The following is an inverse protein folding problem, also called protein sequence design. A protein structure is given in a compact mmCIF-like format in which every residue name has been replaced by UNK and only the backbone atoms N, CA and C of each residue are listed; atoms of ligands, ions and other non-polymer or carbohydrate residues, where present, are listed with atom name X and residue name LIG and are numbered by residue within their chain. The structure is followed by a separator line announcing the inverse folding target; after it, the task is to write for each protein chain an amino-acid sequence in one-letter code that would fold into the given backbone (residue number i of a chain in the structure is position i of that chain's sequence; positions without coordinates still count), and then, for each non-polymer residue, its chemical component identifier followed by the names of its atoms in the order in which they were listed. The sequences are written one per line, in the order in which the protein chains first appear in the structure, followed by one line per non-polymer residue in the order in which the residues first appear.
data_IF_219566833131
#
_entry.id   IF_219566833131
#
_cell.length_a   1.000
_cell.length_b   1.000
_cell.length_c   1.000
_cell.angle_alpha   90.00
_cell.angle_beta   90.00
_cell.angle_gamma   90.00
#
_symmetry.space_group_name_H-M   'P 1'
#
loop_
_entity.id
_entity.type
_entity.pdbx_description
1 polymer ?
#
# COMPACT_ATOMS: atom_id res chain seq x y z
N UNK A 1 -15.16 14.03 -6.83
CA UNK A 1 -14.39 12.41 -6.69
C UNK A 1 -15.24 11.29 -7.03
N UNK A 2 -14.98 10.63 -8.65
CA UNK A 2 -15.87 9.46 -9.01
C UNK A 2 -15.22 8.28 -9.00
N UNK A 3 -15.44 7.05 -9.24
CA UNK A 3 -15.48 5.95 -9.14
C UNK A 3 -16.00 5.20 -10.14
N UNK A 4 -14.89 4.42 -10.74
CA UNK A 4 -15.13 3.20 -11.80
C UNK A 4 -14.27 2.34 -11.64
N UNK A 5 -14.70 1.21 -12.73
CA UNK A 5 -15.69 1.02 -13.27
C UNK A 5 -16.99 1.12 -12.41
N UNK A 6 -18.52 1.70 -13.29
CA UNK A 6 -20.02 1.84 -12.53
C UNK A 6 -20.57 -0.03 -12.50
N UNK A 7 -19.69 -0.96 -13.09
CA UNK A 7 -20.27 -2.19 -12.79
C UNK A 7 -19.01 -3.35 -13.15
N UNK A 8 -19.44 -4.37 -12.22
CA UNK A 8 -18.36 -5.26 -12.75
C UNK A 8 -19.34 -6.52 -12.01
N UNK A 9 -18.67 -7.39 -13.25
CA UNK A 9 -19.36 -8.96 -13.13
C UNK A 9 -18.06 -9.73 -12.97
N UNK A 10 -17.92 -10.74 -11.78
CA UNK A 10 -16.38 -11.43 -11.53
C UNK A 10 -17.28 -12.85 -10.90
N UNK A 11 -16.20 -14.14 -11.43
CA UNK A 11 -16.61 -14.74 -11.12
C UNK A 11 -16.10 -14.97 -9.30
N UNK A 12 -16.51 -15.68 -8.21
CA UNK A 12 -15.71 -16.36 -7.13
C UNK A 12 -14.23 -16.60 -7.91
N UNK A 13 -13.36 -16.27 -6.32
CA UNK A 13 -12.10 -16.70 -5.91
C UNK A 13 -10.78 -15.35 -6.61
N UNK A 14 -11.85 -15.18 -7.58
CA UNK A 14 -10.91 -13.60 -8.77
C UNK A 14 -10.77 -12.41 -7.90
N UNK A 15 -10.45 -11.26 -8.43
CA UNK A 15 -10.10 -10.02 -7.88
C UNK A 15 -10.74 -9.19 -8.55
N UNK A 16 -11.74 -7.80 -7.84
CA UNK A 16 -12.18 -6.58 -8.43
C UNK A 16 -11.71 -5.47 -8.17
N UNK A 17 -11.34 -4.67 -9.49
CA UNK A 17 -10.31 -3.57 -9.07
C UNK A 17 -11.36 -2.68 -9.56
N UNK A 18 -11.45 -1.80 -8.51
CA UNK A 18 -11.73 -0.38 -8.83
C UNK A 18 -10.40 0.75 -8.52
N UNK A 19 -11.26 2.02 -9.26
CA UNK A 19 -10.37 3.55 -9.12
C UNK A 19 -11.62 4.28 -8.70
N UNK A 20 -10.59 4.94 -7.54
CA UNK A 20 -11.26 6.51 -7.07
C UNK A 20 -10.74 7.90 -8.13
N UNK A 21 -11.09 8.76 -8.56
CA UNK A 21 -10.31 9.96 -8.75
C UNK A 21 -10.91 10.94 -8.11
N UNK A 22 -9.71 11.67 -8.02
CA UNK A 22 -10.34 12.90 -6.82
C UNK A 22 -10.08 13.76 -7.84
N UNK A 23 -10.29 15.49 -7.95
CA UNK A 23 -10.13 16.53 -8.09
C UNK A 23 -9.40 17.66 -6.97
N UNK A 24 -8.12 17.23 -6.65
CA UNK A 24 -8.18 18.68 -5.35
C UNK A 24 -7.62 19.99 -6.19
N UNK A 25 -7.99 20.78 -5.66
CA UNK A 25 -7.85 21.83 -5.72
C UNK A 25 -6.10 22.05 -5.31
N UNK A 26 -5.14 22.76 -6.24
CA UNK A 26 -4.04 22.62 -5.98
C UNK A 26 -3.46 23.38 -4.63
N UNK A 27 -4.22 23.68 -3.36
CA UNK A 27 -3.67 23.61 -2.24
C UNK A 27 -2.68 22.76 -1.24
N UNK A 28 -1.26 23.00 -1.55
CA UNK A 28 -0.74 22.17 -1.14
C UNK A 28 -0.35 22.00 -0.21
N UNK A 29 -1.46 22.45 0.83
CA UNK A 29 -1.31 22.12 2.28
C UNK A 29 -2.62 21.06 2.61
N UNK A 30 -3.68 20.48 1.80
CA UNK A 30 -4.83 20.04 2.04
C UNK A 30 -4.67 18.60 2.56
N UNK A 31 -4.97 18.60 4.15
CA UNK A 31 -4.44 17.13 4.39
C UNK A 31 -5.98 16.54 4.11
N UNK A 32 -6.06 15.19 3.50
CA UNK A 32 -7.16 14.70 3.00
C UNK A 32 -7.41 13.21 3.67
N UNK A 33 -8.43 12.63 3.68
CA UNK A 33 -8.72 10.78 4.10
C UNK A 33 -9.80 11.06 2.83
N UNK A 34 -9.34 9.86 1.92
CA UNK A 34 -10.23 8.70 0.95
C UNK A 34 -10.60 7.98 1.64
N UNK A 35 -11.58 6.91 1.50
CA UNK A 35 -11.96 6.14 2.24
C UNK A 35 -13.35 5.54 1.36
N UNK A 36 -12.98 4.15 1.04
CA UNK A 36 -13.93 3.64 0.23
C UNK A 36 -14.88 2.76 1.63
N UNK A 37 -16.27 2.62 1.01
CA UNK A 37 -17.59 2.25 1.30
C UNK A 37 -18.16 1.46 0.36
N UNK A 38 -18.63 0.44 1.53
CA UNK A 38 -20.12 -0.87 0.89
C UNK A 38 -21.18 -0.45 1.33
N UNK A 39 -22.22 -0.30 -0.04
CA UNK A 39 -23.85 -0.28 1.21
C UNK A 39 -23.90 -1.93 1.46
N UNK A 40 -24.49 -1.55 2.73
CA UNK A 40 -25.12 -2.62 3.58
C UNK A 40 -26.40 -2.77 2.96
N UNK A 41 -27.23 -3.87 3.28
CA UNK A 41 -29.07 -3.66 3.66
C UNK A 41 -29.59 -2.91 4.29
N UNK A 42 -28.97 -2.02 5.10
CA UNK A 42 -28.88 -0.79 6.01
C UNK A 42 -28.32 0.41 5.67
N UNK A 43 -28.30 0.82 4.82
CA UNK A 43 -28.47 2.45 4.08
C UNK A 43 -27.29 3.44 4.11
N UNK A 44 -26.75 3.01 5.40
CA UNK A 44 -25.13 3.61 6.02
C UNK A 44 -24.40 2.45 5.07
N UNK A 45 -23.70 3.08 4.52
CA UNK A 45 -21.92 2.58 3.58
C UNK A 45 -20.95 2.40 5.00
N UNK A 46 -20.91 0.63 5.01
CA UNK A 46 -19.72 0.47 5.92
C UNK A 46 -18.58 0.90 5.12
N UNK A 47 -17.27 1.55 5.93
CA UNK A 47 -16.32 2.04 5.95
C UNK A 47 -15.35 0.61 5.78
N UNK A 48 -14.98 -0.02 4.47
CA UNK A 48 -14.16 -1.30 4.49
C UNK A 48 -12.41 -0.89 4.04
N UNK A 49 -12.09 0.20 3.89
CA UNK A 49 -10.98 0.83 3.62
C UNK A 49 -10.52 2.31 3.46
N UNK A 50 -9.30 2.27 3.90
CA UNK A 50 -9.01 4.25 3.72
C UNK A 50 -7.46 4.43 3.85
N UNK A 51 -7.33 5.38 2.84
CA UNK A 51 -5.64 5.90 2.84
C UNK A 51 -6.16 7.49 3.74
N UNK A 52 -5.22 8.10 3.81
CA UNK A 52 -4.73 9.30 4.43
C UNK A 52 -3.69 10.11 4.14
N UNK A 53 -3.13 10.94 3.75
CA UNK A 53 -1.98 11.64 3.23
C UNK A 53 -0.70 11.49 4.44
N UNK A 54 -1.19 11.06 4.87
CA UNK A 54 0.37 10.56 5.45
C UNK A 54 0.28 9.13 5.92
N UNK A 55 -0.60 8.50 6.17
CA UNK A 55 -0.43 6.99 5.04
C UNK A 55 -0.62 6.28 4.23
N UNK A 56 0.09 5.88 3.56
CA UNK A 56 0.38 5.69 2.01
C UNK A 56 0.13 4.23 1.78
N UNK A 57 0.01 3.39 2.35
CA UNK A 57 -0.20 1.80 2.37
C UNK A 57 -1.23 1.42 3.54
N UNK A 58 -2.23 0.97 2.94
CA UNK A 58 -3.28 -0.09 4.39
C UNK A 58 -3.57 -1.15 3.51
N UNK A 59 -2.77 -2.03 3.54
CA UNK A 59 -2.73 -3.12 2.29
C UNK A 59 -3.61 -4.06 3.86
N UNK A 60 -4.87 -4.58 3.72
CA UNK A 60 -5.83 -4.93 4.61
C UNK A 60 -5.64 -6.81 3.43
N UNK A 61 -5.54 -7.50 4.48
CA UNK A 61 -5.57 -9.28 3.85
C UNK A 61 -6.56 -9.55 3.06
N UNK A 62 -7.96 -8.66 2.64
CA UNK A 62 -8.77 -8.69 1.70
C UNK A 62 -8.38 -7.08 0.29
N UNK A 63 -8.17 -6.26 1.16
CA UNK A 63 -8.69 -5.29 0.43
C UNK A 63 -6.92 -4.74 -0.09
N UNK A 64 -6.17 -4.36 -1.51
CA UNK A 64 -5.15 -3.76 -1.70
C UNK A 64 -5.39 -2.42 -2.16
N UNK A 65 -4.65 -1.83 -1.27
CA UNK A 65 -5.19 -0.04 -2.18
C UNK A 65 -3.89 0.61 -2.56
N UNK A 66 -3.37 1.13 -3.48
CA UNK A 66 -2.52 1.79 -4.53
C UNK A 66 -2.74 3.13 -4.39
N UNK A 67 -2.12 4.25 -3.96
CA UNK A 67 -1.68 5.65 -3.87
C UNK A 67 -1.10 6.22 -5.19
N UNK A 68 -2.19 6.99 -5.83
CA UNK A 68 -1.18 7.43 -7.31
C UNK A 68 -2.40 9.04 -7.41
N UNK A 69 -2.07 9.71 -6.68
CA UNK A 69 -3.26 10.95 -6.87
C UNK A 69 -2.99 11.66 -8.18
N UNK A 70 -3.95 11.55 -8.81
CA UNK A 70 -5.17 11.71 -8.40
C UNK A 70 -6.46 10.61 -8.29
N UNK A 71 -5.50 9.62 -9.10
CA UNK A 71 -6.23 8.64 -9.05
C UNK A 71 -5.27 7.06 -8.25
N UNK A 72 -6.86 6.71 -7.48
CA UNK A 72 -5.95 6.17 -6.40
C UNK A 72 -7.03 4.40 -6.18
N UNK A 73 -6.22 3.16 -6.36
CA UNK A 73 -6.80 2.12 -7.00
C UNK A 73 -7.04 1.25 -5.36
N UNK A 74 -8.08 0.54 -5.84
CA UNK A 74 -9.01 -0.28 -5.08
C UNK A 74 -9.25 -1.58 -4.89
N UNK A 75 -8.54 -2.74 -4.51
CA UNK A 75 -8.64 -4.32 -5.30
C UNK A 75 -8.92 -5.06 -4.28
N UNK A 76 -9.91 -5.67 -4.12
CA UNK A 76 -10.68 -6.33 -3.38
C UNK A 76 -10.31 -8.31 -3.63
N UNK A 77 -9.60 -8.81 -2.69
CA UNK A 77 -9.13 -10.34 -2.95
C UNK A 77 -10.01 -11.20 -2.80
N UNK A 78 -9.80 -12.19 -3.69
CA UNK A 78 -10.79 -13.65 -3.37
C UNK A 78 -11.72 -13.37 -2.56
N UNK A 79 -12.99 -12.88 -3.95
CA UNK A 79 -13.94 -12.81 -4.25
C UNK A 79 -15.15 -13.81 -3.60
N UNK A 80 -15.88 -13.45 -3.05
CA UNK A 80 -16.85 -14.44 -2.23
C UNK A 80 -18.41 -13.48 -2.92
N UNK A 81 -19.40 -14.54 -3.29
CA UNK A 81 -20.89 -14.03 -3.03
C UNK A 81 -21.10 -13.05 -2.15
N UNK A 82 -20.87 -12.60 -1.16
CA UNK A 82 -21.32 -11.87 -0.32
C UNK A 82 -20.36 -10.73 -0.39
N UNK A 83 -19.37 -10.69 -1.58
CA UNK A 83 -18.84 -9.41 -1.78
C UNK A 83 -19.71 -8.52 -2.82
N UNK A 84 -20.76 -9.39 -3.37
CA UNK A 84 -21.94 -8.62 -4.59
C UNK A 84 -22.22 -7.01 -3.40
N UNK A 85 -22.61 -5.90 -4.04
CA UNK A 85 -23.02 -4.55 -3.45
C UNK A 85 -22.41 -3.85 -3.82
N UNK A 86 -22.96 -2.89 -3.78
CA UNK A 86 -22.95 -1.31 -4.27
C UNK A 86 -21.81 -0.41 -3.15
N UNK A 87 -20.65 -0.07 -4.46
CA UNK A 87 -19.39 0.58 -3.62
C UNK A 87 -18.99 2.05 -4.32
N UNK A 88 -18.51 2.45 -2.94
CA UNK A 88 -18.09 3.84 -3.44
C UNK A 88 -16.92 4.58 -2.46
N UNK A 89 -16.83 5.61 -3.34
CA UNK A 89 -15.20 6.64 -2.20
C UNK A 89 -16.19 7.68 -1.86
N UNK A 90 -15.54 7.89 -0.58
CA UNK A 90 -15.76 9.16 0.10
C UNK A 90 -14.61 9.79 0.22
N UNK A 91 -13.99 11.28 -0.14
CA UNK A 91 -12.74 12.23 0.04
C UNK A 91 -13.51 13.17 1.19
N UNK A 92 -12.64 13.30 2.31
CA UNK A 92 -12.76 14.28 3.01
C UNK A 92 -11.38 14.78 3.26
N UNK A 93 -11.79 16.45 3.21
CA UNK A 93 -10.71 17.55 3.28
C UNK A 93 -10.49 18.10 4.37
N UNK A 94 -9.96 18.23 5.29
CA UNK A 94 -9.50 18.71 6.43
C UNK A 94 -8.68 20.53 6.14
N UNK A 95 -9.62 21.12 5.87
CA UNK A 95 -9.21 22.97 5.57
C UNK A 95 -10.27 24.11 6.02
N UNK A 96 -10.24 25.19 7.10
CA UNK A 96 -10.80 26.02 7.36
C UNK A 96 -12.58 25.63 7.73
N UNK A 97 -13.00 24.86 6.48
CA UNK A 97 -14.43 24.25 6.92
C UNK A 97 -14.38 22.74 6.55
N UNK A 98 -13.97 21.78 7.24
CA UNK A 98 -14.11 20.02 6.90
C UNK A 98 -15.70 19.71 5.41
N UNK A 99 -14.69 19.33 4.81
CA UNK A 99 -15.71 19.28 3.38
C UNK A 99 -15.62 17.51 2.83
N UNK A 100 -16.81 16.84 3.07
CA UNK A 100 -17.05 15.72 2.81
C UNK A 100 -17.85 15.60 1.19
N UNK A 101 -17.00 14.91 0.26
CA UNK A 101 -17.43 14.34 -1.25
C UNK A 101 -17.79 13.18 -1.20
N UNK A 102 -18.81 12.40 -1.59
CA UNK A 102 -18.97 11.34 -2.07
C UNK A 102 -18.77 10.84 -3.74
N UNK A 103 -18.48 10.15 -4.28
CA UNK A 103 -18.41 9.67 -5.40
C UNK A 103 -19.68 9.07 -6.01
N UNK A 104 -19.76 8.78 -7.28
CA UNK A 104 -21.01 7.93 -7.78
C UNK A 104 -20.63 5.64 -7.28
N UNK A 105 -21.75 5.21 -7.14
CA UNK A 105 -22.03 4.19 -6.53
C UNK A 105 -21.28 2.99 -7.86
N UNK A 106 -21.01 2.10 -7.78
CA UNK A 106 -20.56 1.14 -8.27
C UNK A 106 -20.57 -0.18 -7.99
N UNK A 107 -21.93 -1.15 -9.02
CA UNK A 107 -22.26 -2.58 -8.89
C UNK A 107 -21.00 -3.34 -8.97
N UNK A 108 -20.67 -4.27 -7.75
CA UNK A 108 -19.86 -5.52 -7.42
C UNK A 108 -20.83 -6.60 -7.67
N UNK A 109 -21.07 -7.88 -9.35
CA UNK A 109 -21.62 -9.06 -9.00
C UNK A 109 -20.84 -10.15 -9.32
N UNK A 110 -20.99 -10.99 -8.17
CA UNK A 110 -19.86 -12.17 -7.96
C UNK A 110 -20.79 -13.27 -8.34
N UNK A 111 -20.31 -14.28 -9.18
CA UNK A 111 -20.94 -15.05 -9.62
C UNK A 111 -20.17 -16.30 -9.45
N UNK A 112 -21.04 -17.73 -9.05
CA UNK A 112 -20.33 -18.75 -9.01
C UNK A 112 -18.76 -18.86 -9.63
N UNK A 113 -17.80 -19.59 -9.28
CA UNK A 113 -17.18 -20.13 -10.19
C UNK A 113 -17.43 -20.93 -10.96
N UNK A 114 -16.81 -20.63 -12.61
CA UNK A 114 -17.38 -21.29 -13.14
C UNK A 114 -16.72 -22.76 -13.31
N UNK A 115 -17.44 -24.12 -13.17
CA UNK A 115 -16.92 -25.60 -12.76
C UNK A 115 -16.96 -25.74 -13.60
N UNK A 116 -15.21 -26.57 -12.72
CA UNK A 116 -14.06 -27.31 -13.67
C UNK A 116 -14.83 -28.45 -14.08
N UNK A 117 -15.22 -28.40 -15.79
CA UNK A 117 -15.47 -29.19 -16.78
C UNK A 117 -14.61 -30.84 -16.82
N UNK A 118 -15.28 -31.50 -16.07
CA UNK A 118 -14.41 -32.86 -15.72
C UNK A 118 -14.82 -33.11 -17.52
N UNK A 119 -14.70 -32.69 -18.72
CA UNK A 119 -15.00 -33.16 -19.94
C UNK A 119 -13.35 -34.13 -20.01
N UNK A 120 -13.91 -35.60 -19.65
CA UNK A 120 -13.40 -37.02 -20.84
C UNK A 120 -14.37 -36.34 -21.97
N UNK A 121 -13.54 -35.66 -22.85
CA UNK A 121 -13.79 -35.86 -24.72
C UNK A 121 -12.20 -35.08 -24.87
N UNK A 122 -12.10 -35.69 -25.89
CA UNK A 122 -10.68 -35.82 -26.42
C UNK A 122 -10.22 -34.49 -27.26
N UNK A 123 -9.74 -33.56 -26.28
CA UNK A 123 -9.02 -32.42 -27.29
C UNK A 123 -7.95 -32.09 -26.13
N UNK A 124 -6.47 -32.55 -27.12
CA UNK A 124 -5.60 -32.14 -26.63
C UNK A 124 -5.24 -30.58 -26.57
N UNK A 125 -5.61 -29.57 -25.25
CA UNK A 125 -4.84 -28.10 -25.08
C UNK A 125 -4.18 -28.83 -23.82
N UNK A 126 -2.70 -28.76 -23.76
CA UNK A 126 -1.40 -29.30 -23.08
C UNK A 126 -1.72 -27.94 -22.22
N UNK A 127 -2.30 -28.58 -20.69
CA UNK A 127 -2.27 -27.87 -19.84
C UNK A 127 -0.73 -27.50 -19.30
N UNK A 128 -0.43 -26.65 -19.22
CA UNK A 128 0.99 -26.70 -19.25
C UNK A 128 1.33 -26.34 -17.41
N UNK A 129 1.62 -27.60 -16.80
CA UNK A 129 1.67 -27.44 -15.73
C UNK A 129 2.82 -26.47 -14.97
N UNK A 130 2.57 -25.75 -13.84
CA UNK A 130 3.29 -24.33 -13.54
C UNK A 130 4.44 -25.24 -12.93
N UNK A 131 4.54 -26.25 -12.58
CA UNK A 131 5.79 -27.33 -12.10
C UNK A 131 6.74 -27.37 -13.03
N UNK A 132 6.38 -27.40 -14.75
CA UNK A 132 7.42 -27.37 -15.69
C UNK A 132 8.06 -26.68 -15.94
N UNK A 133 7.07 -25.48 -16.30
CA UNK A 133 8.23 -23.77 -16.16
C UNK A 133 9.30 -23.96 -14.93
N UNK A 134 9.30 -23.90 -14.00
CA UNK A 134 9.72 -23.82 -12.88
C UNK A 134 10.94 -24.73 -13.01
N UNK A 135 10.52 -26.18 -13.11
CA UNK A 135 12.17 -27.34 -13.30
C UNK A 135 12.43 -26.52 -14.85
N UNK A 136 11.73 -25.96 -15.90
CA UNK A 136 12.75 -25.76 -17.47
C UNK A 136 13.62 -24.59 -16.95
N UNK A 137 13.12 -23.83 -16.50
CA UNK A 137 13.85 -22.73 -15.89
C UNK A 137 14.98 -22.89 -14.70
N UNK A 138 14.91 -23.51 -13.81
CA UNK A 138 15.79 -23.95 -13.34
C UNK A 138 16.80 -25.10 -13.85
N UNK A 139 16.59 -26.19 -14.77
CA UNK A 139 18.02 -26.47 -15.62
C UNK A 139 18.25 -25.78 -16.81
N UNK A 140 17.60 -24.72 -17.12
CA UNK A 140 18.39 -23.61 -17.80
C UNK A 140 19.32 -22.94 -17.10
N UNK A 141 18.81 -22.02 -15.64
CA UNK A 141 19.98 -21.61 -15.20
C UNK A 141 21.29 -22.25 -14.49
N UNK A 142 20.93 -23.82 -14.15
CA UNK A 142 22.15 -24.91 -13.99
C UNK A 142 23.24 -25.25 -15.31
N UNK A 143 22.16 -25.16 -16.51
CA UNK A 143 23.18 -25.17 -17.83
C UNK A 143 23.83 -23.87 -18.05
N UNK A 144 23.27 -22.56 -17.83
CA UNK A 144 23.74 -21.53 -17.97
C UNK A 144 25.00 -21.10 -17.06
N UNK A 145 24.98 -21.50 -15.94
CA UNK A 145 25.97 -21.38 -14.86
C UNK A 145 26.86 -22.11 -15.03
N UNK A 146 27.10 -23.37 -15.32
CA UNK A 146 27.88 -24.16 -15.46
C UNK A 146 28.80 -24.03 -16.91
N UNK A 147 27.97 -23.32 -17.45
CA UNK A 147 28.60 -22.92 -18.99
C UNK A 147 29.77 -21.52 -18.54
N UNK A 148 28.94 -20.34 -18.11
CA UNK A 148 29.98 -19.76 -17.26
C UNK A 148 31.00 -20.06 -16.27
N UNK A 149 31.05 -21.04 -15.72
CA UNK A 149 32.02 -21.47 -14.83
C UNK A 149 32.98 -21.88 -15.07
N UNK A 150 32.73 -23.16 -16.47
CA UNK A 150 33.25 -23.67 -17.81
C UNK A 150 34.26 -22.34 -18.20
N UNK A 151 33.82 -21.79 -18.99
CA UNK A 151 34.09 -20.52 -19.78
C UNK A 151 35.64 -19.60 -18.56
N UNK A 152 34.93 -19.37 -16.96
CA UNK A 152 35.88 -18.63 -15.97
C UNK A 152 36.82 -19.69 -15.76
N UNK A 153 36.81 -21.22 -15.54
CA UNK A 153 38.11 -22.08 -15.45
C UNK A 153 38.91 -22.40 -16.52
N UNK A 154 38.09 -22.37 -17.65
CA UNK A 154 39.32 -22.10 -19.15
C UNK A 154 39.88 -20.99 -18.87
N UNK A 155 39.13 -19.67 -18.67
CA UNK A 155 39.91 -18.48 -18.61
C UNK A 155 41.32 -18.19 -18.11
N UNK A 156 40.93 -18.87 -16.51
CA UNK A 156 42.22 -19.22 -15.62
C UNK A 156 42.69 -20.13 -16.06
N UNK A 157 42.38 -21.43 -16.51
CA UNK A 157 43.65 -21.96 -17.12
C UNK A 157 44.31 -21.98 -17.96
N UNK A 158 44.41 -20.89 -18.76
CA UNK A 158 44.74 -20.60 -20.02
C UNK A 158 45.76 -19.36 -19.33
N UNK A 159 44.96 -18.53 -18.57
CA UNK A 159 45.85 -17.41 -17.44
C UNK A 159 46.93 -17.88 -17.30
N UNK A 160 47.06 -19.10 -16.16
CA UNK A 160 47.54 -20.37 -16.05
C UNK A 160 49.04 -20.65 -16.26
N UNK A 161 48.43 -21.24 -17.60
CA UNK A 161 48.88 -21.53 -18.54
C UNK A 161 50.03 -21.02 -19.35
N UNK A 162 49.62 -19.28 -19.83
CA UNK A 162 49.99 -18.00 -20.54
C UNK A 162 50.98 -17.34 -19.65
N UNK A 163 50.62 -17.77 -18.22
CA UNK A 163 51.68 -16.59 -17.19
C UNK A 163 52.21 -17.30 -16.20
N UNK A 164 53.30 -17.70 -17.44
CA UNK A 164 54.76 -17.75 -17.11
C UNK A 164 55.50 -16.75 -17.75
N UNK A 165 54.76 -15.35 -17.43
CA UNK A 165 55.28 -14.16 -17.56
C UNK A 165 55.09 -13.28 -16.23
N UNK A 166 56.60 -12.91 -16.00
CA UNK A 166 56.37 -12.07 -14.81
C UNK A 166 56.34 -10.48 -15.31
N UNK A 167 55.26 -9.69 -14.55
CA UNK A 167 55.16 -8.17 -14.58
C UNK A 167 56.70 -7.53 -14.04
N UNK A 168 57.61 -7.65 -15.05
CA UNK A 168 58.64 -7.17 -14.89
C UNK A 168 58.67 -5.78 -14.19
N UNK A 169 59.30 -5.97 -12.84
CA UNK A 169 59.66 -4.97 -12.12
C UNK A 169 60.43 -4.21 -12.42
N UNK A 170 60.85 -3.08 -12.78
CA UNK A 170 61.12 -2.12 -13.19
C UNK A 170 60.99 -0.57 -12.20
N UNK A 171 61.71 -0.45 -11.06
CA UNK A 171 62.58 0.00 -10.36
C UNK A 171 63.14 1.21 -11.51
N UNK A 172 63.26 2.54 -10.18
CA UNK A 172 63.90 3.68 -9.66
C UNK A 172 63.03 4.85 -10.39
N UNK A 173 62.01 5.72 -9.82
CA UNK A 173 62.59 7.02 -9.68
C UNK A 173 62.19 7.40 -8.15
N UNK A 174 63.32 7.19 -6.80
CA UNK A 174 63.36 8.27 -5.72
C UNK A 174 63.45 9.60 -5.96
N UNK A 175 62.47 9.78 -5.79
CA UNK A 175 62.52 11.90 -5.80
C UNK A 175 61.94 11.78 -4.27
N UNK A 176 63.06 11.40 -3.14
CA UNK A 176 63.41 11.69 -2.03
C UNK A 176 63.04 13.57 -1.85
N UNK A 177 62.26 13.60 -1.38
CA UNK A 177 61.47 15.04 -0.91
C UNK A 177 60.69 15.24 0.32
N UNK A 178 60.79 15.97 1.49
CA UNK A 178 60.55 15.61 2.60
C UNK A 178 59.04 16.32 3.32
N UNK A 179 58.46 15.52 3.97
CA UNK A 179 57.07 16.28 4.24
C UNK A 179 56.79 16.99 4.94
N UNK A 180 55.98 18.01 4.06
CA UNK A 180 55.58 19.57 5.08
C UNK A 180 54.15 18.49 5.39
N UNK A 181 54.31 18.89 6.82
CA UNK A 181 52.85 19.58 7.57
C UNK A 181 51.71 19.58 7.53
N UNK A 182 51.11 18.10 7.87
CA UNK A 182 50.09 18.10 7.78
C UNK A 182 49.15 20.03 7.93
N UNK A 183 48.28 20.29 7.39
CA UNK A 183 47.20 21.13 7.31
C UNK A 183 45.83 20.55 7.51
N UNK A 184 45.56 19.52 9.07
CA UNK A 184 44.19 19.28 9.57
C UNK A 184 43.62 21.06 8.85
N UNK A 185 42.19 20.87 8.21
CA UNK A 185 41.36 21.90 8.07
C UNK A 185 40.29 21.46 9.74
N UNK A 186 41.37 22.60 10.36
CA UNK A 186 40.05 22.38 11.80
C UNK A 186 38.83 23.55 11.37
N UNK A 187 37.50 22.77 11.44
CA UNK A 187 36.88 23.85 10.84
C UNK A 187 36.26 24.41 12.71
N UNK A 188 36.63 25.78 12.49
CA UNK A 188 35.98 26.95 13.63
C UNK A 188 34.36 26.97 13.91
N UNK A 189 34.19 26.66 14.92
CA UNK A 189 32.90 26.33 15.34
C UNK A 189 32.45 27.76 16.12
N UNK A 190 32.19 28.50 15.53
CA UNK A 190 31.64 29.52 16.29
C UNK A 190 30.76 29.55 17.19
N UNK A 191 30.91 29.58 18.46
CA UNK A 191 29.88 29.93 19.81
C UNK A 191 28.53 30.57 19.67
N UNK A 192 27.67 30.13 19.17
CA UNK A 192 26.32 30.90 19.60
C UNK A 192 26.42 30.83 21.21
N UNK A 193 26.72 32.80 21.65
CA UNK A 193 26.52 33.35 22.66
C UNK A 193 24.59 33.47 22.95
N UNK A 194 23.86 32.82 23.38
CA UNK A 194 23.00 33.41 23.45
C UNK A 194 22.68 33.95 24.67
N UNK A 195 21.91 35.00 24.66
CA UNK A 195 22.08 35.59 24.98
C UNK A 195 20.43 35.63 25.95
N UNK A 196 21.18 35.31 27.11
CA UNK A 196 19.59 34.62 28.47
C UNK A 196 19.04 36.26 28.64
N UNK A 197 17.54 36.95 27.81
CA UNK A 197 16.97 37.48 28.54
C UNK A 197 16.04 36.96 29.40
N UNK A 198 16.41 37.05 30.71
CA UNK A 198 15.36 36.75 32.02
C UNK A 198 14.09 37.64 31.77
N UNK A 199 12.90 36.84 31.36
CA UNK A 199 11.47 37.07 31.27
C UNK A 199 10.74 36.48 32.27
N UNK A 200 10.08 37.14 33.25
CA UNK A 200 9.28 36.50 34.23
C UNK A 200 8.53 35.60 34.03
N UNK A 201 8.30 34.55 35.52
CA UNK A 201 7.55 33.29 35.00
C UNK A 201 6.32 33.07 34.73
N UNK A 202 5.54 33.68 33.30
CA UNK A 202 3.93 33.32 33.17
C UNK A 202 3.66 32.48 32.99
N UNK A 203 2.54 32.47 33.81
CA UNK A 203 1.54 31.31 34.46
C UNK A 203 1.49 30.19 33.40
N UNK A 204 1.68 29.13 33.77
CA UNK A 204 1.14 28.13 33.01
C UNK A 204 -0.62 28.28 33.37
N UNK A 205 -0.76 27.77 31.77
CA UNK A 205 -2.26 27.57 31.86
C UNK A 205 -3.25 27.29 32.54
N UNK A 206 -3.64 26.96 33.58
CA UNK A 206 -4.36 25.90 34.21
C UNK A 206 -5.62 25.04 33.02
N UNK A 207 -5.12 24.26 33.07
CA UNK A 207 -5.82 23.24 31.86
C UNK A 207 -7.12 22.88 32.47
N UNK A 208 -7.95 23.88 32.31
CA UNK A 208 -9.50 23.65 32.77
C UNK A 208 -10.21 22.56 31.90
N UNK A 209 -9.79 21.10 32.61
CA UNK A 209 -10.90 20.25 31.82
C UNK A 209 -12.69 20.64 32.34
N UNK A 210 -13.14 20.90 31.23
CA UNK A 210 -14.55 20.82 31.27
C UNK A 210 -14.94 19.68 30.72
N UNK A 211 -16.03 18.62 32.44
CA UNK A 211 -16.64 17.44 31.56
C UNK A 211 -18.00 17.85 31.61
N UNK A 212 -18.49 17.10 30.34
CA UNK A 212 -19.85 17.31 30.05
C UNK A 212 -20.10 15.94 30.70
N UNK A 213 -21.20 15.76 31.07
CA UNK A 213 -22.25 14.65 31.78
C UNK A 213 -23.09 14.56 30.68
N UNK A 214 -22.95 13.17 30.22
CA UNK A 214 -24.57 12.98 29.07
C UNK A 214 -25.27 12.14 30.06
N UNK A 215 -26.48 12.12 30.38
CA UNK A 215 -27.49 12.17 30.31
C UNK A 215 -28.40 11.58 29.69
N UNK A 216 -28.69 10.00 30.06
CA UNK A 216 -29.50 9.32 29.05
C UNK A 216 -30.99 9.53 29.55
N UNK A 217 -32.19 10.05 28.88
CA UNK A 217 -33.47 9.60 29.31
C UNK A 217 -34.04 8.39 29.70
N UNK A 218 -34.68 8.37 30.61
CA UNK A 218 -35.25 7.18 31.40
C UNK A 218 -36.12 6.39 30.00
N UNK A 219 -36.01 5.01 29.73
CA UNK A 219 -36.85 4.66 28.72
C UNK A 219 -37.91 4.27 29.00
N UNK A 220 -39.31 4.88 28.82
CA UNK A 220 -40.15 4.86 28.50
C UNK A 220 -40.87 3.22 29.00
N UNK A 221 -41.95 2.88 29.63
CA UNK A 221 -42.07 1.39 29.62
C UNK A 221 -42.65 1.12 28.78
N UNK A 222 -42.96 0.19 27.92
CA UNK A 222 -43.44 -0.61 26.65
C UNK A 222 -44.64 -1.16 27.31
N UNK A 223 -45.42 -0.02 27.47
CA UNK A 223 -47.02 -0.78 27.60
C UNK A 223 -47.41 -1.60 26.88
N UNK A 224 -47.45 -3.02 27.23
CA UNK A 224 -48.19 -4.52 26.60
C UNK A 224 -49.60 -3.73 25.82
N UNK A 225 -49.81 -3.80 24.96
CA UNK A 225 -50.91 -3.72 23.96
C UNK A 225 -51.98 -4.58 24.21
N UNK A 226 -52.74 -4.10 24.83
CA UNK A 226 -54.09 -5.12 25.20
C UNK A 226 -54.57 -5.51 24.28
N UNK A 227 -54.40 -7.41 24.36
CA UNK A 227 -55.36 -8.00 22.88
C UNK A 227 -56.68 -7.70 23.64
N UNK A 228 -57.25 -7.11 22.61
CA UNK A 228 -59.15 -7.56 22.37
C UNK A 228 -59.12 -9.00 22.72
N UNK A 229 -59.68 -9.77 23.35
CA UNK A 229 -60.33 -11.07 23.74
C UNK A 229 -61.53 -10.59 22.28
N UNK A 230 -62.34 -11.24 21.73
CA UNK A 230 -62.93 -11.64 20.77
C UNK A 230 -63.51 -12.86 21.98
N UNK A 231 -64.84 -12.45 22.41
CA UNK A 231 -65.86 -13.60 22.91
C UNK A 231 -66.74 -13.97 22.34
N UNK A 232 -67.41 -15.15 22.20
CA UNK A 232 -68.88 -15.75 21.27
C UNK A 232 -69.82 -15.09 21.16
#
# INVERSE_FOLDING_TARGET
VTFFPAMLTLPEGGSATFFCNISIENDSGLEYSLNWYKETNHSQGQKIAGISWKNRDTNMDKYLLTNHTPTFKMEILNLHQNDSGSYYCGLITFFESNKVMESNRSLLVVTAAPEKTNATDDSEMEEINPSDYVNTMLLGILLLAGMVGLLIFGCLTVMYRKGGMIPHRGFFSQVEERPPVVSVSTVDYGVLEFQRTQVSPETWPVVQTEYATIIFPEEKPITPERRKKHQD
#
